data_IF_971810402459
#
_entry.id   IF_971810402459
#
_cell.length_a   1.000
_cell.length_b   1.000
_cell.length_c   1.000
_cell.angle_alpha   90.00
_cell.angle_beta   90.00
_cell.angle_gamma   90.00
#
_symmetry.space_group_name_H-M   'P 1'
#
loop_
_entity.id
_entity.type
_entity.pdbx_description
1 polymer ?
#
# COMPACT_ATOMS: atom_id res chain seq x y z
N UNK A 1 -16.39 3.38 -2.35
CA UNK A 1 -16.00 4.48 -2.77
C UNK A 1 -14.87 4.88 -2.44
N UNK A 2 -13.69 4.59 -2.43
CA UNK A 2 -12.72 4.81 -1.60
C UNK A 2 -12.38 6.16 -2.29
N UNK A 3 -12.24 7.32 -1.11
CA UNK A 3 -11.86 8.53 -0.69
C UNK A 3 -11.91 9.42 -2.41
N UNK A 4 -12.32 9.34 -3.29
CA UNK A 4 -12.64 10.57 -4.07
C UNK A 4 -14.07 11.25 -3.88
N UNK A 5 -14.05 12.45 -4.20
CA UNK A 5 -15.44 13.08 -4.72
C UNK A 5 -15.39 13.34 -5.81
N UNK A 6 -16.67 12.93 -6.45
CA UNK A 6 -16.94 12.63 -8.18
C UNK A 6 -17.74 13.53 -8.48
N UNK A 7 -17.92 14.49 -9.22
CA UNK A 7 -18.87 15.73 -9.49
C UNK A 7 -19.43 15.07 -10.63
N UNK A 8 -20.69 15.08 -11.15
CA UNK A 8 -21.17 15.41 -12.44
C UNK A 8 -21.30 16.16 -13.19
N UNK A 9 -21.14 15.89 -14.66
CA UNK A 9 -20.88 17.00 -15.52
C UNK A 9 -22.01 16.71 -16.91
N UNK A 10 -23.16 17.56 -16.45
CA UNK A 10 -24.62 16.84 -17.07
C UNK A 10 -23.99 17.21 -18.66
N UNK A 11 -23.65 18.39 -18.93
CA UNK A 11 -23.41 18.37 -20.50
C UNK A 11 -22.71 17.47 -21.02
N UNK A 12 -21.62 16.78 -20.59
CA UNK A 12 -20.63 16.21 -21.24
C UNK A 12 -21.21 14.46 -20.65
N UNK A 13 -22.17 14.06 -19.99
CA UNK A 13 -22.50 12.96 -19.51
C UNK A 13 -21.07 11.96 -18.77
N UNK A 14 -20.88 12.94 -18.11
CA UNK A 14 -19.49 12.48 -17.06
C UNK A 14 -19.59 12.27 -15.61
N UNK A 15 -18.57 11.76 -14.97
CA UNK A 15 -18.21 11.56 -13.44
C UNK A 15 -17.40 11.72 -13.62
N UNK A 16 -16.96 13.05 -13.03
CA UNK A 16 -15.20 13.46 -12.60
C UNK A 16 -14.46 13.69 -11.71
N UNK A 17 -13.70 12.22 -11.08
CA UNK A 17 -12.97 12.19 -9.58
C UNK A 17 -11.98 13.77 -9.36
N UNK A 18 -12.12 13.70 -8.24
CA UNK A 18 -11.10 15.69 -7.78
C UNK A 18 -10.21 15.06 -7.86
N UNK A 19 -9.59 13.57 -6.91
CA UNK A 19 -8.35 13.64 -6.58
C UNK A 19 -7.55 12.83 -6.90
N UNK A 20 -8.21 11.65 -7.99
CA UNK A 20 -7.87 10.48 -8.64
C UNK A 20 -7.79 10.58 -10.15
N UNK A 21 -8.13 11.81 -10.32
CA UNK A 21 -8.86 12.32 -11.79
C UNK A 21 -9.49 11.93 -12.71
N UNK A 22 -9.86 10.05 -12.16
CA UNK A 22 -10.65 9.51 -13.02
C UNK A 22 -11.65 9.96 -13.64
N UNK A 23 -12.12 9.74 -14.87
CA UNK A 23 -13.25 10.10 -15.88
C UNK A 23 -14.44 8.97 -15.94
N UNK A 24 -15.70 8.73 -15.71
CA UNK A 24 -16.46 7.51 -16.22
C UNK A 24 -17.34 8.43 -17.33
N UNK A 25 -17.11 8.27 -18.28
CA UNK A 25 -18.30 8.81 -19.45
C UNK A 25 -18.95 8.02 -20.16
N UNK A 26 -20.67 8.19 -20.10
CA UNK A 26 -21.26 7.46 -21.25
C UNK A 26 -20.74 7.08 -22.48
N UNK A 27 -20.68 5.35 -22.48
CA UNK A 27 -20.58 4.87 -23.96
C UNK A 27 -18.96 4.36 -23.62
N UNK A 28 -18.53 4.37 -22.61
CA UNK A 28 -17.17 3.72 -22.02
C UNK A 28 -17.46 1.94 -21.83
N UNK A 29 -16.29 1.41 -22.37
CA UNK A 29 -16.59 -0.38 -22.34
C UNK A 29 -15.57 -0.22 -20.76
N UNK A 30 -16.43 -0.74 -19.94
CA UNK A 30 -16.09 -1.13 -18.20
C UNK A 30 -16.25 -2.27 -18.09
N UNK A 31 -15.47 -3.04 -16.93
CA UNK A 31 -15.23 -4.29 -16.42
C UNK A 31 -16.26 -4.04 -15.59
N UNK A 32 -17.46 -4.80 -14.99
CA UNK A 32 -17.89 -4.56 -13.83
C UNK A 32 -18.44 -6.20 -13.12
N UNK A 33 -18.37 -5.96 -12.00
CA UNK A 33 -18.84 -7.39 -10.83
C UNK A 33 -20.26 -7.21 -10.45
N UNK A 34 -21.10 -8.04 -10.65
CA UNK A 34 -22.45 -8.32 -10.34
C UNK A 34 -22.28 -8.38 -8.83
N UNK A 35 -23.15 -7.10 -7.88
CA UNK A 35 -22.70 -7.24 -6.54
C UNK A 35 -23.95 -7.88 -5.68
N UNK A 36 -25.66 -7.34 -6.71
CA UNK A 36 -27.06 -7.97 -5.94
C UNK A 36 -27.67 -7.92 -7.25
N UNK A 37 -28.33 -9.08 -7.05
CA UNK A 37 -29.63 -8.96 -8.17
C UNK A 37 -31.11 -9.00 -7.47
N UNK A 38 -31.96 -7.70 -7.26
CA UNK A 38 -33.55 -7.88 -6.74
C UNK A 38 -34.48 -7.84 -7.92
N UNK A 39 -35.24 -9.08 -7.57
CA UNK A 39 -35.94 -9.36 -9.07
C UNK A 39 -37.25 -8.97 -8.56
N UNK A 40 -37.62 -8.67 -8.06
CA UNK A 40 -38.84 -8.05 -7.32
C UNK A 40 -38.94 -6.31 -7.84
N UNK A 41 -38.05 -5.54 -7.53
CA UNK A 41 -38.06 -4.29 -8.12
C UNK A 41 -37.32 -4.10 -10.06
N UNK A 42 -36.83 -5.55 -10.15
CA UNK A 42 -35.91 -5.37 -11.40
C UNK A 42 -35.05 -4.57 -11.24
N UNK A 43 -33.93 -4.75 -10.24
CA UNK A 43 -32.92 -4.21 -10.51
C UNK A 43 -31.46 -4.71 -10.08
N UNK A 44 -30.18 -4.13 -10.92
CA UNK A 44 -28.82 -5.31 -10.61
C UNK A 44 -27.96 -3.90 -9.45
N UNK A 45 -27.43 -3.95 -8.83
CA UNK A 45 -26.38 -3.33 -8.29
C UNK A 45 -25.26 -3.98 -8.73
N UNK A 46 -24.14 -3.19 -9.47
CA UNK A 46 -23.01 -3.47 -10.31
C UNK A 46 -21.91 -2.83 -9.45
N UNK A 47 -20.35 -3.55 -9.77
CA UNK A 47 -19.36 -2.72 -9.14
C UNK A 47 -18.47 -2.74 -9.95
N UNK A 48 -17.83 -1.54 -10.17
CA UNK A 48 -16.69 -1.67 -10.71
C UNK A 48 -15.28 -2.20 -10.34
N UNK A 49 -14.80 -2.99 -11.23
CA UNK A 49 -13.91 -4.30 -10.67
C UNK A 49 -12.74 -3.46 -9.89
N UNK A 50 -12.63 -2.33 -10.76
CA UNK A 50 -11.08 -1.71 -10.57
C UNK A 50 -11.23 -0.61 -9.38
N UNK A 51 -12.17 -0.58 -8.83
CA UNK A 51 -12.65 0.03 -7.43
C UNK A 51 -12.68 -0.70 -6.58
N UNK A 52 -13.43 -1.68 -6.93
CA UNK A 52 -13.35 -3.00 -5.84
C UNK A 52 -11.75 -3.70 -5.67
N UNK A 53 -10.78 -3.48 -6.48
CA UNK A 53 -9.71 -4.02 -6.14
C UNK A 53 -9.23 -3.41 -5.48
N UNK A 54 -9.14 -1.82 -5.70
CA UNK A 54 -8.44 -0.69 -5.10
C UNK A 54 -9.15 -0.74 -3.51
N UNK A 55 -10.25 -1.25 -3.11
CA UNK A 55 -10.70 -0.52 -1.65
C UNK A 55 -10.30 -2.42 -1.27
N UNK A 56 -10.05 -3.46 -1.70
CA UNK A 56 -9.63 -4.62 -1.04
C UNK A 56 -8.02 -4.68 -1.22
N UNK A 57 -7.60 -3.90 -1.83
CA UNK A 57 -6.07 -3.21 -1.35
C UNK A 57 -5.83 -2.47 -0.38
N UNK A 58 -6.42 -1.53 -0.29
CA UNK A 58 -6.13 -0.45 0.70
C UNK A 58 -7.05 -1.33 2.19
N UNK A 59 -7.33 -2.29 2.05
CA UNK A 59 -7.85 -2.79 3.34
C UNK A 59 -6.70 -3.35 3.98
N UNK A 60 -5.94 -3.92 2.86
CA UNK A 60 -4.54 -4.94 3.01
C UNK A 60 -3.96 -3.49 3.50
N UNK A 61 -3.30 -2.99 4.65
CA UNK A 61 -2.66 -1.66 5.28
C UNK A 61 -1.39 -1.88 4.76
N UNK A 62 -0.52 -1.00 5.11
CA UNK A 62 0.58 0.05 4.26
C UNK A 62 1.41 -1.51 4.30
N UNK A 63 2.07 -1.62 2.62
CA UNK A 63 2.93 -2.61 2.66
C UNK A 63 3.82 -2.26 3.62
N UNK A 64 4.54 -2.74 4.86
CA UNK A 64 5.40 -2.35 4.81
C UNK A 64 6.44 -2.45 4.15
N UNK A 65 7.58 -2.37 3.32
CA UNK A 65 8.50 -1.96 2.29
C UNK A 65 9.26 -3.48 2.99
N UNK A 66 9.45 -4.13 2.79
CA UNK A 66 9.81 -6.06 2.67
C UNK A 66 11.26 -5.93 3.49
N UNK A 67 11.75 -5.62 4.89
CA UNK A 67 13.19 -4.74 5.09
C UNK A 67 13.63 -6.03 4.86
N UNK A 68 14.45 -6.38 3.84
CA UNK A 68 15.62 -7.21 3.61
C UNK A 68 16.36 -7.26 4.86
N UNK A 69 16.12 -8.58 5.67
CA UNK A 69 17.41 -8.62 6.90
C UNK A 69 18.10 -8.82 5.85
N UNK A 70 19.30 -8.01 6.50
CA UNK A 70 21.00 -7.94 6.01
C UNK A 70 21.60 -9.39 6.44
N UNK A 71 21.17 -10.01 5.67
CA UNK A 71 22.14 -11.13 6.16
C UNK A 71 23.78 -10.88 6.41
N UNK A 72 23.50 -10.67 7.89
CA UNK A 72 25.03 -10.81 8.14
C UNK A 72 25.97 -12.09 7.73
N UNK A 73 26.60 -11.75 6.81
CA UNK A 73 27.49 -12.73 6.27
C UNK A 73 29.03 -12.80 7.53
N UNK A 74 29.23 -13.57 7.97
CA UNK A 74 30.22 -14.32 9.00
C UNK A 74 31.34 -14.14 8.01
N UNK A 75 31.61 -12.80 7.82
CA UNK A 75 33.11 -12.97 7.28
C UNK A 75 34.52 -12.50 8.12
N UNK A 76 35.55 -13.70 8.83
CA UNK A 76 36.57 -13.91 9.45
C UNK A 76 37.77 -12.92 8.39
N UNK A 77 37.73 -11.95 9.01
CA UNK A 77 39.46 -11.08 9.00
C UNK A 77 39.90 -10.25 10.17
N UNK A 78 40.48 -10.61 11.23
CA UNK A 78 42.16 -11.08 11.37
C UNK A 78 42.19 -9.31 11.34
N UNK A 79 42.58 -8.62 12.08
CA UNK A 79 43.24 -7.41 12.61
C UNK A 79 43.09 -6.26 13.19
N UNK A 80 43.12 -5.82 13.95
CA UNK A 80 42.53 -4.59 14.61
C UNK A 80 42.28 -4.42 16.41
N UNK A 81 43.46 -3.93 16.71
CA UNK A 81 43.76 -3.49 18.24
C UNK A 81 42.77 -3.49 19.64
N UNK A 82 42.61 -3.84 20.94
CA UNK A 82 41.64 -3.96 21.66
C UNK A 82 41.23 -2.92 22.12
N UNK A 83 40.09 -2.60 21.79
CA UNK A 83 39.51 -1.68 22.92
C UNK A 83 39.50 -1.17 23.73
N UNK A 84 39.22 0.29 24.06
CA UNK A 84 39.73 0.88 25.28
C UNK A 84 39.44 0.65 26.46
N UNK A 85 38.51 -0.11 26.73
CA UNK A 85 37.52 -1.29 28.44
C UNK A 85 38.84 -2.21 28.56
N UNK A 86 39.36 -2.48 27.97
CA UNK A 86 40.65 -3.30 28.41
C UNK A 86 41.56 -3.26 28.84
N UNK A 87 41.83 -1.73 28.71
CA UNK A 87 43.15 -0.68 29.61
C UNK A 87 43.10 -0.67 30.13
N UNK A 88 41.82 -0.43 31.25
CA UNK A 88 41.21 0.23 32.26
C UNK A 88 41.44 -1.12 33.51
N UNK A 89 41.08 -2.21 33.29
CA UNK A 89 41.27 -3.39 34.34
C UNK A 89 42.68 -4.00 34.27
N UNK A 90 43.80 -3.30 33.67
CA UNK A 90 45.90 -3.75 34.15
C UNK A 90 46.36 -2.45 34.83
N UNK A 91 45.88 -1.58 35.54
CA UNK A 91 46.06 0.16 35.83
C UNK A 91 45.53 0.26 37.57
N UNK A 92 45.23 -0.98 37.90
CA UNK A 92 44.72 -1.29 39.79
C UNK A 92 45.19 -2.22 40.69
N UNK A 93 46.36 -2.90 39.88
CA UNK A 93 47.40 -3.58 41.21
C UNK A 93 48.35 -3.83 40.73
N UNK A 94 49.33 -2.96 42.08
CA UNK A 94 50.24 -2.92 42.96
C UNK A 94 50.29 -2.55 44.30
N UNK A 95 50.45 -2.95 45.24
CA UNK A 95 51.25 -2.98 46.38
C UNK A 95 51.22 -4.50 46.41
#
# INVERSE_FOLDING_TARGET
>A
MADDYYRFVEGAHLLRGENAQRVYRLGDKVKVQVIRVNMDVRQVDLGLVEILERVREGERGPRRSRATPKHEKHGKTRTGRPGRRERQTRKGGRR
#
